data_IF_674893799142
#
_entry.id   IF_674893799142
#
_cell.length_a   1.000
_cell.length_b   1.000
_cell.length_c   1.000
_cell.angle_alpha   90.00
_cell.angle_beta   90.00
_cell.angle_gamma   90.00
#
_symmetry.space_group_name_H-M   'P 1'
#
loop_
_entity.id
_entity.type
_entity.pdbx_description
1 polymer ?
#
# COMPACT_ATOMS: atom_id res chain seq x y z
N UNK A 1 9.23 19.88 5.62
CA UNK A 1 8.34 20.46 4.47
C UNK A 1 9.15 19.35 3.28
N UNK A 2 8.49 18.22 3.10
CA UNK A 2 8.90 17.51 1.97
C UNK A 2 8.65 18.25 0.49
N UNK A 3 9.62 18.71 -0.43
CA UNK A 3 9.45 18.85 -1.72
C UNK A 3 8.15 18.22 -2.29
N UNK A 4 7.26 18.17 -2.96
CA UNK A 4 6.31 17.73 -3.89
C UNK A 4 7.09 17.98 -5.37
N UNK A 5 7.97 16.63 -5.79
CA UNK A 5 8.07 16.38 -6.63
C UNK A 5 7.21 15.80 -7.28
N UNK A 6 7.05 16.72 -8.85
CA UNK A 6 6.25 16.40 -9.99
C UNK A 6 6.12 14.51 -10.30
N UNK A 7 4.77 14.56 -10.65
CA UNK A 7 4.94 13.29 -11.11
C UNK A 7 5.62 13.15 -12.25
N UNK A 8 6.59 11.61 -12.45
CA UNK A 8 7.30 11.42 -13.51
C UNK A 8 6.89 10.60 -14.62
N UNK A 9 5.91 11.07 -15.47
CA UNK A 9 5.55 10.32 -16.67
C UNK A 9 6.46 9.90 -17.44
N UNK A 10 6.33 8.34 -18.11
CA UNK A 10 7.26 7.70 -18.75
C UNK A 10 6.25 7.03 -20.00
N UNK A 11 6.85 7.04 -20.95
CA UNK A 11 5.89 6.32 -22.23
C UNK A 11 6.80 4.75 -21.61
N UNK A 12 5.74 3.98 -21.70
CA UNK A 12 5.83 2.17 -21.32
C UNK A 12 6.89 1.91 -22.56
N UNK A 13 7.87 0.92 -22.18
CA UNK A 13 8.88 0.69 -23.34
C UNK A 13 8.04 -0.23 -24.56
N UNK A 14 6.97 -1.29 -23.87
CA UNK A 14 5.84 -2.04 -25.02
C UNK A 14 4.24 -1.34 -24.23
N UNK A 15 3.15 -1.46 -25.27
CA UNK A 15 2.09 -0.94 -25.95
C UNK A 15 1.55 0.92 -25.56
N UNK A 16 0.50 0.82 -25.32
CA UNK A 16 -0.46 1.88 -25.40
C UNK A 16 -0.66 3.07 -24.14
N UNK A 17 -0.08 2.30 -22.71
CA UNK A 17 -0.62 2.82 -21.64
C UNK A 17 0.44 4.32 -20.97
N UNK A 18 0.17 4.95 -20.51
CA UNK A 18 0.82 5.85 -18.65
C UNK A 18 1.29 5.42 -18.21
N UNK A 19 2.57 5.78 -17.79
CA UNK A 19 3.06 5.28 -16.46
C UNK A 19 3.21 6.68 -16.20
N UNK A 20 2.74 6.79 -14.96
CA UNK A 20 2.74 7.82 -14.00
C UNK A 20 3.59 7.40 -12.24
N UNK A 21 4.40 8.22 -12.14
CA UNK A 21 5.69 7.36 -10.90
C UNK A 21 5.65 8.87 -9.96
N UNK A 22 4.88 8.63 -8.60
CA UNK A 22 5.00 9.28 -7.73
C UNK A 22 6.08 9.20 -6.61
N UNK A 23 6.78 10.21 -6.35
CA UNK A 23 7.89 9.66 -5.01
C UNK A 23 7.34 10.65 -4.34
N UNK A 24 6.51 9.75 -2.75
CA UNK A 24 5.55 9.88 -1.83
C UNK A 24 5.06 9.26 -1.34
N UNK A 25 4.87 10.01 0.24
CA UNK A 25 4.02 8.36 1.04
C UNK A 25 2.84 8.18 0.35
N UNK A 26 2.83 7.06 0.18
CA UNK A 26 1.39 6.40 -0.43
C UNK A 26 -0.02 7.44 0.14
N UNK A 27 -0.14 6.87 1.47
CA UNK A 27 -1.98 7.06 1.96
C UNK A 27 -2.17 8.45 1.40
N UNK A 28 -0.97 9.43 1.51
CA UNK A 28 -1.40 11.04 1.40
C UNK A 28 -1.40 11.21 0.00
N UNK A 29 -0.40 10.31 -1.08
CA UNK A 29 -0.04 10.65 -2.22
C UNK A 29 -1.90 10.18 -3.45
N UNK A 30 -2.44 8.82 -2.14
CA UNK A 30 -3.84 8.56 -2.89
C UNK A 30 -4.43 9.28 -2.35
N UNK A 31 -4.54 9.98 -0.93
CA UNK A 31 -6.24 10.94 -0.19
C UNK A 31 -6.01 12.35 -1.26
N UNK A 32 -4.30 12.93 -2.21
CA UNK A 32 -4.48 13.94 -2.76
C UNK A 32 -4.95 13.54 -3.95
N UNK A 33 -4.34 12.39 -4.99
CA UNK A 33 -4.32 12.30 -6.03
C UNK A 33 -5.53 11.72 -7.09
N UNK A 34 -5.48 10.70 -5.91
CA UNK A 34 -7.08 9.28 -6.65
C UNK A 34 -8.37 9.59 -6.24
N UNK A 35 -9.08 10.41 -6.77
CA UNK A 35 -10.81 10.34 -6.84
C UNK A 35 -10.66 8.49 -6.36
N UNK A 36 -12.17 8.92 -5.69
CA UNK A 36 -12.94 7.87 -5.07
C UNK A 36 -13.42 7.30 -6.51
N UNK A 37 -13.60 5.54 -6.23
CA UNK A 37 -13.32 4.63 -6.94
C UNK A 37 -12.76 4.46 -8.66
N UNK A 38 -11.73 5.16 -8.34
CA UNK A 38 -11.16 5.72 -10.07
C UNK A 38 -10.40 4.70 -10.30
N UNK A 39 -10.09 3.08 -9.19
CA UNK A 39 -8.49 2.44 -9.55
C UNK A 39 -9.67 1.02 -9.73
N UNK A 40 -9.20 -0.12 -11.12
CA UNK A 40 -9.81 -0.66 -11.32
C UNK A 40 -9.44 -1.97 -10.44
N UNK A 41 -7.65 -1.77 -10.39
CA UNK A 41 -6.79 -3.06 -9.73
C UNK A 41 -5.78 -2.02 -8.94
N UNK A 42 -5.84 -3.05 -7.40
CA UNK A 42 -4.59 -2.24 -6.78
C UNK A 42 -3.57 -3.30 -6.54
N UNK A 43 -2.44 -3.83 -6.62
CA UNK A 43 -1.39 -4.43 -6.68
C UNK A 43 -0.43 -4.11 -5.55
N UNK A 44 -0.03 -4.77 -4.46
CA UNK A 44 0.55 -4.02 -3.78
C UNK A 44 1.25 -5.36 -2.26
N UNK A 45 2.41 -4.73 -2.15
CA UNK A 45 3.79 -5.90 -1.13
C UNK A 45 4.30 -5.15 -0.15
N UNK A 46 3.37 -4.12 1.06
CA UNK A 46 3.76 -3.59 2.12
C UNK A 46 4.82 -4.04 3.04
N UNK A 47 5.82 -3.51 3.82
CA UNK A 47 6.73 -3.72 4.71
C UNK A 47 6.07 -4.53 5.43
N UNK A 48 6.48 -6.03 5.92
CA UNK A 48 5.81 -7.04 6.40
C UNK A 48 6.20 -6.90 7.76
N UNK A 49 6.88 -5.91 8.43
CA UNK A 49 7.38 -5.49 10.00
C UNK A 49 8.03 -7.39 10.24
N UNK A 50 8.77 -7.40 9.57
CA UNK A 50 10.01 -8.69 9.68
C UNK A 50 11.05 -8.43 10.37
N UNK A 51 11.32 -6.80 10.37
CA UNK A 51 12.67 -6.41 11.25
C UNK A 51 13.38 -6.61 10.10
N UNK A 52 13.35 -5.94 8.97
CA UNK A 52 14.32 -5.82 7.73
C UNK A 52 15.48 -4.21 8.24
N UNK A 53 16.53 -4.76 8.26
CA UNK A 53 17.12 -3.21 8.20
C UNK A 53 16.91 -2.25 7.00
N UNK A 54 15.27 -1.38 6.84
CA UNK A 54 15.63 -0.09 5.56
C UNK A 54 16.44 0.83 6.45
N UNK A 55 16.76 1.36 5.72
CA UNK A 55 17.33 3.22 5.32
C UNK A 55 16.84 4.07 6.52
N UNK A 56 15.68 4.34 6.10
CA UNK A 56 14.92 4.94 6.29
C UNK A 56 13.41 4.57 6.90
N UNK A 57 13.20 3.44 7.22
CA UNK A 57 11.98 2.87 8.02
C UNK A 57 12.31 1.93 8.86
N UNK A 58 11.74 1.94 10.42
CA UNK A 58 11.61 1.19 11.58
C UNK A 58 10.72 -0.52 11.02
N UNK A 59 11.11 -1.67 10.69
CA UNK A 59 10.28 -2.52 10.36
C UNK A 59 9.91 -3.14 11.70
N UNK A 60 10.23 -2.93 12.89
CA UNK A 60 10.45 -3.87 14.41
C UNK A 60 9.43 -2.99 15.31
N UNK A 61 8.22 -2.34 14.77
CA UNK A 61 7.13 -1.57 15.07
C UNK A 61 6.51 -2.67 15.58
N UNK A 62 5.60 -2.18 17.03
CA UNK A 62 5.13 -3.48 17.21
C UNK A 62 3.69 -3.84 16.81
N UNK A 63 3.25 -4.87 16.95
CA UNK A 63 2.19 -5.82 16.32
C UNK A 63 1.08 -4.83 15.95
N UNK A 64 0.43 -4.62 17.05
CA UNK A 64 -0.78 -3.71 17.10
C UNK A 64 -0.63 -2.50 16.33
N UNK A 65 0.71 -1.46 16.21
CA UNK A 65 1.07 -0.48 15.42
C UNK A 65 1.23 -0.96 14.14
N UNK A 66 1.46 -2.06 13.96
CA UNK A 66 1.57 -2.65 12.39
C UNK A 66 0.01 -2.35 12.05
N UNK A 67 -0.96 -3.84 12.66
CA UNK A 67 -2.01 -3.77 12.01
C UNK A 67 -2.87 -2.19 11.88
N UNK A 68 -2.82 -1.61 12.75
CA UNK A 68 -3.21 -0.19 12.94
C UNK A 68 -2.84 0.75 11.71
N UNK A 69 -1.63 0.65 11.00
CA UNK A 69 -0.83 1.14 10.23
C UNK A 69 -1.60 0.77 9.14
N UNK A 70 -1.91 -0.94 9.13
CA UNK A 70 -2.09 -1.07 7.44
C UNK A 70 -3.59 -1.38 6.95
N UNK A 71 -4.43 -1.31 8.75
CA UNK A 71 -5.21 -0.56 8.22
C UNK A 71 -6.40 0.89 7.98
N UNK A 72 -4.99 1.62 8.41
CA UNK A 72 -4.80 3.34 7.25
C UNK A 72 -4.63 3.24 6.18
N UNK A 73 -3.58 2.98 5.10
CA UNK A 73 -3.43 2.69 3.66
C UNK A 73 -4.24 1.71 3.21
N UNK A 74 -5.16 0.89 3.59
CA UNK A 74 -6.06 -0.49 3.33
C UNK A 74 -7.05 0.67 3.07
N UNK A 75 -7.40 1.25 3.87
CA UNK A 75 -8.80 2.59 3.79
C UNK A 75 -8.60 3.52 2.56
N UNK A 76 -7.70 3.99 2.63
CA UNK A 76 -7.14 4.32 1.27
C UNK A 76 -7.45 3.79 0.23
N UNK A 77 -6.68 2.65 -0.22
CA UNK A 77 -7.00 1.68 -1.02
C UNK A 77 -8.67 1.41 -1.48
N UNK A 78 -9.27 1.19 -0.45
CA UNK A 78 -10.40 0.71 -0.62
C UNK A 78 -11.16 1.66 -1.04
N UNK A 79 -11.40 3.29 -0.51
CA UNK A 79 -11.53 4.53 -1.13
C UNK A 79 -11.56 4.23 -2.30
N UNK A 80 -10.20 4.07 -2.57
CA UNK A 80 -9.96 4.90 -4.42
C UNK A 80 -10.08 3.72 -5.56
N UNK A 81 -10.57 2.22 -4.75
CA UNK A 81 -10.93 1.30 -5.65
C UNK A 81 -12.25 1.30 -6.44
N UNK A 82 -12.12 1.25 -7.54
CA UNK A 82 -14.00 1.04 -8.65
C UNK A 82 -14.77 -0.52 -7.41
N UNK A 83 -15.79 0.11 -7.56
CA UNK A 83 -16.79 -0.92 -6.98
C UNK A 83 -17.04 -2.27 -7.48
N UNK A 84 -16.28 -2.60 -9.04
CA UNK A 84 -15.63 -4.17 -9.33
C UNK A 84 -14.62 -4.12 -9.48
N UNK A 85 -13.44 -3.53 -8.12
CA UNK A 85 -12.01 -3.70 -8.61
C UNK A 85 -11.96 -4.92 -7.75
N UNK A 86 -10.37 -4.81 -8.50
CA UNK A 86 -9.89 -6.11 -7.59
C UNK A 86 -8.41 -5.40 -6.47
N UNK A 87 -8.08 -6.15 -5.55
CA UNK A 87 -7.12 -5.80 -4.67
C UNK A 87 -6.66 -7.20 -4.55
N UNK A 88 -5.31 -6.92 -4.45
CA UNK A 88 -3.73 -8.16 -4.62
C UNK A 88 -2.98 -7.81 -3.41
N UNK A 89 -3.06 -8.10 -2.59
CA UNK A 89 -2.31 -8.11 -1.47
C UNK A 89 -1.35 -8.78 -1.15
N UNK A 90 0.26 -9.24 -1.36
CA UNK A 90 1.11 -9.84 -0.84
C UNK A 90 1.70 -9.62 0.27
N UNK A 91 1.80 -10.47 1.27
CA UNK A 91 2.10 -10.15 2.68
C UNK A 91 2.76 -11.94 3.00
N UNK A 92 4.31 -11.47 3.36
CA UNK A 92 5.34 -12.64 4.55
C UNK A 92 4.97 -12.66 5.71
N UNK A 93 5.44 -14.07 6.25
CA UNK A 93 5.79 -14.20 7.39
C UNK A 93 7.17 -14.54 7.79
N UNK A 94 7.32 -14.60 9.28
CA UNK A 94 8.88 -15.70 9.46
C UNK A 94 8.01 -16.58 10.01
N UNK A 95 9.03 -18.06 9.81
CA UNK A 95 9.03 -19.25 10.27
C UNK A 95 8.44 -19.08 11.48
N UNK A 96 9.02 -18.84 12.60
CA UNK A 96 8.75 -18.33 13.96
C UNK A 96 7.55 -17.77 14.15
N UNK A 97 7.13 -16.73 13.82
CA UNK A 97 5.84 -16.25 13.62
C UNK A 97 4.77 -16.35 12.12
N UNK A 98 3.97 -17.20 11.69
CA UNK A 98 3.59 -17.65 11.05
C UNK A 98 2.09 -16.75 10.36
N UNK A 99 1.89 -15.92 11.60
CA UNK A 99 0.31 -15.46 11.52
C UNK A 99 0.24 -14.21 11.11
N UNK A 100 1.37 -13.20 11.25
CA UNK A 100 1.02 -12.05 10.75
C UNK A 100 0.14 -12.06 9.20
N UNK A 101 0.00 -12.60 8.19
CA UNK A 101 -1.05 -13.02 7.51
C UNK A 101 -2.45 -12.70 7.44
N UNK A 102 -1.96 -13.49 8.54
CA UNK A 102 -3.85 -14.04 9.17
C UNK A 102 -4.26 -12.39 9.85
N UNK A 103 -3.64 -12.19 11.00
CA UNK A 103 -3.80 -10.80 11.66
C UNK A 103 -4.20 -9.87 10.87
N UNK A 104 -3.22 -9.72 9.97
CA UNK A 104 -3.74 -8.40 8.19
C UNK A 104 -4.53 -8.23 7.74
N UNK A 105 -5.35 -10.20 7.31
CA UNK A 105 -6.62 -10.32 6.75
C UNK A 105 -8.21 -10.16 7.61
N UNK A 106 -7.62 -10.53 8.84
CA UNK A 106 -8.37 -10.03 10.38
C UNK A 106 -8.82 -8.62 10.30
N UNK A 107 -7.22 -7.95 10.40
CA UNK A 107 -7.29 -6.75 10.42
C UNK A 107 -7.83 -5.30 9.24
N UNK A 108 -8.14 -6.14 8.18
CA UNK A 108 -8.75 -5.90 6.92
C UNK A 108 -10.02 -6.06 6.60
N UNK A 109 -10.86 -6.96 7.66
CA UNK A 109 -12.54 -7.43 7.49
C UNK A 109 -13.02 -6.09 7.94
N UNK A 110 -12.99 -4.79 8.36
CA UNK A 110 -13.81 -3.75 8.70
C UNK A 110 -13.47 -2.53 7.49
N UNK A 111 -12.71 -3.07 6.43
CA UNK A 111 -12.18 -2.28 5.26
C UNK A 111 -12.82 -2.59 4.13
N UNK A 112 -12.81 -3.70 3.82
CA UNK A 112 -13.73 -4.62 2.61
C UNK A 112 -14.47 -5.23 3.07
#
# INVERSE_FOLDING_TARGET
>A
MTECIDPTTVKPASGSGTLTMYNRDCIKGMASLLPPESVDVVVTSPPYNLGIEYRSYDDRISRDEYLRWTAVWASEVARVLAPSGSFFLNVGSKPTDPWVPFEVANALRGVF
#
